data_IF_595681229960
#
_entry.id   IF_595681229960
#
_cell.length_a   1.000
_cell.length_b   1.000
_cell.length_c   1.000
_cell.angle_alpha   90.00
_cell.angle_beta   90.00
_cell.angle_gamma   90.00
#
_symmetry.space_group_name_H-M   'P 1'
#
loop_
_entity.id
_entity.type
_entity.pdbx_description
1 polymer ?
#
# COMPACT_ATOMS: atom_id res chain seq x y z
N UNK A 1 28.26 11.97 -37.96
CA UNK A 1 28.92 11.85 -36.72
C UNK A 1 27.71 12.80 -35.15
N UNK A 2 27.68 14.01 -35.87
CA UNK A 2 26.91 14.58 -35.20
C UNK A 2 25.35 14.23 -35.13
N UNK A 3 24.70 14.14 -36.24
CA UNK A 3 23.31 13.70 -36.55
C UNK A 3 22.43 12.27 -35.75
N UNK A 4 23.96 11.63 -36.03
CA UNK A 4 23.38 10.35 -35.37
C UNK A 4 23.45 9.95 -33.70
N UNK A 5 24.46 11.10 -33.25
CA UNK A 5 24.39 11.00 -31.86
C UNK A 5 23.22 11.95 -31.46
N UNK A 6 22.88 12.84 -32.10
CA UNK A 6 21.63 13.50 -31.79
C UNK A 6 20.76 13.13 -31.84
N UNK A 7 19.88 11.89 -32.49
CA UNK A 7 19.22 11.50 -32.84
C UNK A 7 19.47 10.26 -31.84
N UNK A 8 19.85 9.22 -31.32
CA UNK A 8 20.40 8.52 -30.08
C UNK A 8 20.23 9.18 -28.78
N UNK A 9 20.40 10.47 -28.48
CA UNK A 9 20.35 11.10 -27.29
C UNK A 9 18.86 11.52 -27.19
N UNK A 10 18.09 11.79 -28.49
CA UNK A 10 16.80 12.19 -28.51
C UNK A 10 16.57 10.51 -27.91
N UNK A 11 16.49 9.71 -28.61
CA UNK A 11 15.89 8.70 -28.15
C UNK A 11 15.88 7.91 -26.56
N UNK A 12 17.48 8.15 -26.61
CA UNK A 12 17.71 8.22 -24.76
C UNK A 12 16.83 8.71 -23.92
N UNK A 13 16.58 10.44 -23.86
CA UNK A 13 15.82 11.16 -23.08
C UNK A 13 14.34 10.48 -23.33
N UNK A 14 13.66 10.62 -24.80
CA UNK A 14 12.32 9.92 -24.75
C UNK A 14 12.28 8.69 -23.93
N UNK A 15 13.08 7.80 -23.94
CA UNK A 15 13.32 6.31 -23.48
C UNK A 15 13.07 6.28 -21.79
N UNK A 16 13.53 7.19 -21.39
CA UNK A 16 14.13 6.97 -19.72
C UNK A 16 12.35 8.12 -19.75
N UNK A 17 12.28 9.10 -20.33
CA UNK A 17 11.11 9.80 -19.85
C UNK A 17 9.63 8.69 -19.94
N UNK A 18 9.65 7.75 -20.65
CA UNK A 18 8.31 6.73 -21.16
C UNK A 18 8.28 6.01 -19.72
N UNK A 19 9.81 5.15 -19.30
CA UNK A 19 10.06 4.30 -18.15
C UNK A 19 9.61 5.30 -16.50
N UNK A 20 10.00 6.91 -16.65
CA UNK A 20 9.59 7.62 -15.41
C UNK A 20 8.03 8.08 -15.32
N UNK A 21 7.49 8.00 -16.54
CA UNK A 21 6.39 7.94 -16.39
C UNK A 21 5.44 6.78 -16.02
N UNK A 22 5.93 5.71 -16.08
CA UNK A 22 5.06 4.54 -15.35
C UNK A 22 5.50 4.07 -14.07
N UNK A 23 6.80 4.89 -13.71
CA UNK A 23 7.00 4.60 -11.80
C UNK A 23 7.98 3.79 -12.33
N UNK A 24 8.94 3.49 -10.96
CA UNK A 24 10.34 2.52 -11.17
C UNK A 24 9.86 1.57 -10.05
N UNK A 25 9.01 1.58 -8.90
CA UNK A 25 8.71 1.13 -8.41
C UNK A 25 7.69 0.12 -9.13
N UNK A 26 7.11 0.48 -10.02
CA UNK A 26 5.67 0.12 -10.53
C UNK A 26 6.12 -1.07 -11.56
N UNK A 27 7.37 -0.67 -11.91
CA UNK A 27 8.05 -1.20 -13.46
C UNK A 27 8.86 -2.86 -12.60
N UNK A 28 9.83 -2.24 -11.32
CA UNK A 28 10.67 -3.44 -10.89
C UNK A 28 9.89 -4.35 -9.72
N UNK A 29 8.84 -3.70 -9.25
CA UNK A 29 8.34 -4.22 -8.15
C UNK A 29 6.73 -4.22 -8.60
N UNK A 30 6.25 -4.75 -9.23
CA UNK A 30 4.79 -4.67 -9.81
C UNK A 30 3.84 -5.62 -8.96
N UNK A 31 4.32 -6.54 -7.91
CA UNK A 31 4.36 -7.59 -6.88
C UNK A 31 3.22 -6.60 -5.39
N UNK A 32 4.07 -5.39 -6.00
CA UNK A 32 3.54 -4.77 -4.20
C UNK A 32 2.06 -3.68 -5.07
N UNK A 33 1.67 -3.66 -6.18
CA UNK A 33 0.39 -2.66 -6.13
C UNK A 33 -0.72 -2.72 -5.18
N UNK A 34 -0.83 -1.80 -5.19
CA UNK A 34 -2.53 -2.04 -4.25
C UNK A 34 -2.33 -2.23 -2.78
N UNK A 35 -0.44 -1.61 -2.35
CA UNK A 35 -0.65 -1.39 -1.09
C UNK A 35 -0.53 -0.08 -1.11
N UNK A 36 -1.24 0.44 0.25
CA UNK A 36 -1.89 1.45 0.66
C UNK A 36 -1.17 2.52 1.13
N UNK A 37 0.13 1.93 1.96
CA UNK A 37 0.96 2.87 3.07
C UNK A 37 1.96 1.93 3.30
N UNK A 38 3.00 2.58 4.22
CA UNK A 38 4.09 1.40 4.38
C UNK A 38 5.50 2.00 4.46
N UNK A 39 6.28 1.70 4.97
CA UNK A 39 7.46 2.25 4.91
C UNK A 39 8.23 2.33 3.81
N UNK A 40 8.69 3.41 3.36
CA UNK A 40 9.49 3.83 2.09
C UNK A 40 10.13 2.95 1.89
N UNK A 41 10.59 2.13 0.79
CA UNK A 41 11.72 1.55 -0.01
C UNK A 41 12.56 2.44 -0.50
N UNK A 42 13.58 2.80 0.27
CA UNK A 42 15.30 3.92 0.14
C UNK A 42 15.30 3.05 -1.73
N UNK A 43 15.71 2.29 -2.21
CA UNK A 43 16.15 1.81 -3.31
C UNK A 43 14.61 2.77 -4.75
N UNK A 44 13.29 2.80 -4.52
CA UNK A 44 12.61 2.98 -5.38
C UNK A 44 12.82 4.26 -4.82
N UNK A 45 12.92 4.50 -3.71
CA UNK A 45 12.71 6.67 -3.86
C UNK A 45 14.06 7.00 -4.47
N UNK A 46 15.33 6.64 -4.43
CA UNK A 46 16.79 6.96 -4.95
C UNK A 46 16.32 7.15 -6.33
N UNK A 47 15.83 6.31 -6.71
CA UNK A 47 15.64 5.95 -8.16
C UNK A 47 14.94 6.97 -8.82
N UNK A 48 13.29 6.70 -8.29
CA UNK A 48 12.56 8.03 -8.53
C UNK A 48 13.40 9.92 -8.21
N UNK A 49 14.14 9.44 -7.18
CA UNK A 49 14.70 10.87 -6.92
C UNK A 49 15.87 11.06 -7.81
N UNK A 50 16.86 10.25 -8.65
CA UNK A 50 17.34 10.33 -9.63
C UNK A 50 16.65 10.87 -11.10
N UNK A 51 15.67 10.60 -11.64
CA UNK A 51 14.88 10.51 -12.45
C UNK A 51 14.06 12.55 -11.76
N UNK A 52 13.91 12.72 -10.54
CA UNK A 52 13.58 13.92 -10.64
C UNK A 52 14.66 15.29 -10.35
N UNK A 53 15.96 14.54 -10.30
CA UNK A 53 17.37 14.93 -10.07
C UNK A 53 17.34 15.96 -11.52
N UNK A 54 17.53 15.34 -12.62
CA UNK A 54 17.61 15.22 -14.39
C UNK A 54 16.56 15.52 -15.18
N UNK A 55 15.68 15.45 -14.79
CA UNK A 55 14.02 16.38 -15.33
C UNK A 55 13.05 15.99 -14.02
N UNK A 56 12.92 17.35 -13.66
CA UNK A 56 11.49 17.49 -12.86
C UNK A 56 10.45 17.20 -12.82
N UNK A 57 9.31 17.24 -14.29
CA UNK A 57 8.23 16.91 -14.45
C UNK A 57 8.26 15.59 -15.05
N UNK A 58 9.19 14.76 -15.28
CA UNK A 58 9.23 12.93 -15.11
C UNK A 58 9.45 12.54 -13.88
N UNK A 59 10.23 12.85 -12.77
CA UNK A 59 10.29 12.43 -12.02
C UNK A 59 9.85 12.91 -10.85
N UNK A 60 8.65 13.39 -10.76
CA UNK A 60 7.68 14.31 -9.70
C UNK A 60 6.24 13.14 -10.03
N UNK A 61 6.02 12.78 -11.70
CA UNK A 61 5.16 11.79 -11.90
C UNK A 61 5.60 10.60 -11.50
N UNK A 62 7.11 10.13 -11.63
CA UNK A 62 7.49 8.65 -11.27
C UNK A 62 7.19 8.29 -9.59
N UNK A 63 7.24 9.36 -8.93
CA UNK A 63 6.84 9.52 -7.19
C UNK A 63 4.97 9.33 -7.17
N UNK A 64 4.83 10.28 -7.94
CA UNK A 64 3.33 10.05 -7.82
C UNK A 64 2.39 8.76 -8.60
N UNK A 65 3.23 8.15 -8.84
CA UNK A 65 2.39 6.69 -9.88
C UNK A 65 3.14 5.66 -8.66
N UNK A 66 4.29 5.32 -8.44
CA UNK A 66 4.77 4.76 -7.26
C UNK A 66 4.16 4.99 -5.98
N UNK A 67 3.53 6.07 -5.31
CA UNK A 67 2.67 6.34 -4.09
C UNK A 67 1.50 6.19 -4.47
N UNK A 68 1.02 6.54 -5.66
CA UNK A 68 -1.04 5.85 -5.94
C UNK A 68 -0.92 4.44 -6.30
N UNK A 69 0.16 4.05 -6.45
CA UNK A 69 0.15 2.17 -6.75
C UNK A 69 0.19 1.52 -5.59
N UNK A 70 1.10 1.94 -4.58
CA UNK A 70 1.52 1.42 -3.48
C UNK A 70 3.32 0.88 -3.46
N UNK A 71 3.63 0.91 -5.02
CA UNK A 71 5.14 0.58 -5.41
C UNK A 71 6.38 0.85 -4.62
N UNK A 72 6.22 1.74 -3.97
CA UNK A 72 7.13 2.57 -3.53
C UNK A 72 7.19 2.48 -1.76
N UNK A 73 6.04 1.81 -1.23
CA UNK A 73 6.32 1.28 -0.16
C UNK A 73 7.62 -0.08 -0.05
N UNK A 74 7.85 -0.48 0.61
CA UNK A 74 8.76 -2.23 1.59
C UNK A 74 7.33 -2.97 1.48
N UNK A 75 7.48 -4.27 1.14
CA UNK A 75 6.39 -5.35 1.41
C UNK A 75 6.42 -5.27 2.80
N UNK A 76 5.15 -5.42 3.23
CA UNK A 76 4.55 -5.79 4.90
C UNK A 76 5.23 -6.88 5.04
N UNK A 77 6.02 -7.71 5.98
CA UNK A 77 5.93 -8.80 6.31
C UNK A 77 4.86 -9.62 6.84
N UNK A 78 3.68 -9.10 7.28
CA UNK A 78 2.70 -9.48 8.05
C UNK A 78 1.13 -10.25 6.59
N UNK A 79 1.36 -11.31 6.88
CA UNK A 79 -0.01 -11.54 5.64
C UNK A 79 -1.09 -11.70 6.99
N UNK A 80 -2.10 -10.62 6.32
CA UNK A 80 -3.25 -10.69 7.10
C UNK A 80 -4.12 -11.57 6.32
N UNK A 81 -5.08 -12.70 7.04
CA UNK A 81 -5.91 -13.66 6.69
C UNK A 81 -7.48 -12.44 7.44
N UNK A 82 -8.36 -13.06 6.65
CA UNK A 82 -9.74 -12.49 7.55
C UNK A 82 -10.32 -13.81 7.85
N UNK A 83 -10.92 -13.95 8.43
CA UNK A 83 -12.08 -15.05 8.81
C UNK A 83 -13.69 -14.76 8.55
N UNK A 84 -14.01 -15.02 7.57
CA UNK A 84 -15.86 -14.30 7.05
C UNK A 84 -16.76 -15.32 7.97
N UNK A 85 -17.14 -14.47 8.96
CA UNK A 85 -18.42 -14.91 9.85
C UNK A 85 -19.65 -14.71 9.13
N UNK A 86 -20.82 -15.34 8.34
CA UNK A 86 -21.82 -14.70 8.38
C UNK A 86 -22.89 -14.50 9.76
N UNK A 87 -22.98 -13.05 9.67
CA UNK A 87 -23.82 -12.65 10.98
C UNK A 87 -25.86 -13.42 10.61
N UNK A 88 -26.63 -13.89 11.25
CA UNK A 88 -27.47 -14.26 11.28
C UNK A 88 -28.27 -12.39 10.73
N UNK A 89 -29.33 -12.02 9.87
CA UNK A 89 -29.90 -11.08 9.93
C UNK A 89 -31.07 -10.51 11.37
N UNK A 90 -31.05 -11.72 12.53
CA UNK A 90 -31.92 -11.70 13.64
C UNK A 90 -31.27 -11.58 14.79
N UNK A 91 -30.19 -11.47 14.79
CA UNK A 91 -29.01 -11.46 16.15
C UNK A 91 -28.96 -10.01 16.67
N UNK A 92 -29.20 -10.40 18.11
CA UNK A 92 -29.16 -9.08 18.55
C UNK A 92 -27.67 -8.24 19.17
N UNK A 93 -27.44 -6.58 19.84
CA UNK A 93 -26.62 -6.54 19.95
C UNK A 93 -25.45 -6.99 20.93
N UNK A 94 -26.05 -7.32 22.19
CA UNK A 94 -25.33 -7.89 23.07
C UNK A 94 -25.12 -9.80 22.49
N UNK A 95 -25.67 -10.56 21.49
CA UNK A 95 -25.50 -11.76 20.86
C UNK A 95 -23.93 -11.48 20.39
N UNK A 96 -24.07 -10.31 19.39
CA UNK A 96 -23.00 -9.63 18.60
C UNK A 96 -21.84 -9.48 20.04
N UNK A 97 -21.80 -8.89 20.45
CA UNK A 97 -20.87 -8.02 21.70
C UNK A 97 -20.03 -9.72 22.16
N UNK A 98 -21.59 -10.74 22.15
CA UNK A 98 -20.71 -11.79 22.97
C UNK A 98 -19.62 -12.33 21.93
N UNK A 99 -20.26 -12.68 20.56
CA UNK A 99 -19.33 -13.64 19.15
C UNK A 99 -18.18 -12.67 19.16
N UNK A 100 -17.84 -11.63 19.21
CA UNK A 100 -16.79 -10.75 18.51
C UNK A 100 -16.75 -10.72 20.36
N UNK A 101 -16.52 -10.89 21.46
CA UNK A 101 -15.41 -10.86 22.73
C UNK A 101 -15.32 -12.26 22.78
N UNK A 102 -15.71 -13.61 22.24
CA UNK A 102 -15.47 -14.79 21.92
C UNK A 102 -14.40 -14.95 20.91
N UNK A 103 -14.42 -14.09 19.88
CA UNK A 103 -13.34 -14.39 18.79
C UNK A 103 -12.23 -13.34 18.85
N UNK A 104 -12.11 -12.63 19.77
CA UNK A 104 -11.15 -11.40 20.40
C UNK A 104 -10.30 -12.23 21.20
N UNK A 105 -10.64 -13.10 21.97
CA UNK A 105 -10.34 -13.18 23.32
C UNK A 105 -10.35 -11.67 24.47
N UNK A 106 -10.94 -11.09 24.23
CA UNK A 106 -10.88 -9.84 24.95
C UNK A 106 -12.36 -9.13 25.29
N UNK A 107 -12.73 -8.53 25.98
CA UNK A 107 -14.58 -7.60 26.19
C UNK A 107 -14.21 -7.07 24.99
N UNK A 108 -15.74 -7.13 23.70
CA UNK A 108 -15.50 -5.97 23.19
C UNK A 108 -16.78 -5.77 23.24
N UNK A 109 -17.17 -3.94 23.60
CA UNK A 109 -18.18 -3.40 23.61
C UNK A 109 -18.08 -2.85 22.52
N UNK A 110 -19.56 -2.76 21.46
CA UNK A 110 -19.91 -2.04 20.33
C UNK A 110 -20.00 -0.31 20.89
N UNK A 111 -20.23 0.28 22.35
CA UNK A 111 -20.58 1.64 22.84
C UNK A 111 -19.16 2.30 23.54
N UNK A 112 -18.38 1.51 22.98
CA UNK A 112 -17.01 2.09 23.18
C UNK A 112 -16.30 3.05 22.52
N UNK A 113 -16.35 4.07 23.47
CA UNK A 113 -15.79 5.22 22.18
C UNK A 113 -14.36 5.16 21.15
N UNK A 114 -13.55 3.65 21.35
CA UNK A 114 -12.88 4.03 21.14
C UNK A 114 -12.94 2.85 19.99
N UNK A 115 -14.04 2.22 19.59
CA UNK A 115 -14.36 1.33 18.31
C UNK A 115 -14.88 1.81 17.21
N UNK A 116 -14.17 1.43 15.98
CA UNK A 116 -14.43 2.02 14.43
C UNK A 116 -15.13 1.25 14.22
N UNK A 117 -16.46 1.58 13.63
CA UNK A 117 -16.82 0.82 12.44
C UNK A 117 -17.00 1.47 11.29
N UNK A 118 -16.17 0.86 10.22
CA UNK A 118 -15.87 0.73 8.66
C UNK A 118 -16.59 0.01 7.92
N UNK A 119 -17.55 0.50 6.86
CA UNK A 119 -18.00 -0.40 5.76
C UNK A 119 -16.94 -0.45 4.85
N UNK A 120 -16.83 -1.70 4.30
CA UNK A 120 -15.69 -1.48 3.25
C UNK A 120 -16.13 -2.03 1.68
N UNK A 121 -15.95 -1.51 0.58
CA UNK A 121 -16.40 -1.77 -0.92
C UNK A 121 -16.14 -2.85 -1.02
N UNK A 122 -14.83 -3.53 -0.73
CA UNK A 122 -14.40 -4.79 -1.82
C UNK A 122 -13.46 -5.81 -0.39
N UNK A 123 -13.54 -6.89 -0.36
CA UNK A 123 -12.60 -7.91 0.74
C UNK A 123 -11.02 -7.75 0.49
N UNK A 124 -10.98 -6.89 -0.67
CA UNK A 124 -9.37 -6.29 -1.04
C UNK A 124 -9.46 -5.04 -0.25
N UNK A 125 -10.04 -4.42 -0.47
CA UNK A 125 -9.93 -2.85 0.76
C UNK A 125 -10.02 -3.51 2.09
N UNK A 126 -10.90 -4.45 2.31
CA UNK A 126 -10.63 -5.15 3.56
C UNK A 126 -9.48 -5.17 4.37
N UNK A 127 -9.31 -6.75 3.36
CA UNK A 127 -7.52 -6.97 3.88
C UNK A 127 -6.48 -6.07 3.63
N UNK A 128 -6.81 -5.01 2.69
CA UNK A 128 -5.50 -3.82 2.54
C UNK A 128 -5.44 -2.83 4.05
N UNK A 129 -6.60 -2.70 4.45
CA UNK A 129 -6.80 -1.95 5.61
C UNK A 129 -6.76 -2.86 6.87
N UNK A 130 -6.50 -4.03 7.07
CA UNK A 130 -6.11 -4.99 8.49
C UNK A 130 -4.84 -5.01 8.25
N UNK A 131 -3.85 -5.05 6.85
CA UNK A 131 -2.35 -5.25 6.81
C UNK A 131 -1.31 -4.15 7.21
N UNK A 132 -2.62 -2.91 6.91
CA UNK A 132 -2.35 -1.98 7.26
C UNK A 132 -2.18 -1.33 8.54
N UNK A 133 -3.24 -1.52 9.55
CA UNK A 133 -3.19 -1.17 10.94
C UNK A 133 -2.14 -1.84 11.66
N UNK A 134 -1.29 -2.67 11.36
CA UNK A 134 0.05 -3.22 12.06
C UNK A 134 -0.48 -3.95 13.37
N UNK A 135 -1.89 -4.73 12.83
CA UNK A 135 -2.37 -5.40 14.17
C UNK A 135 -1.52 -6.80 14.48
N UNK A 136 -0.79 -7.21 13.28
CA UNK A 136 0.14 -8.28 12.91
C UNK A 136 1.25 -8.05 13.21
N UNK A 137 1.59 -7.14 13.20
CA UNK A 137 3.19 -6.61 13.15
C UNK A 137 3.81 -6.94 14.01
N UNK A 138 4.32 -8.00 15.06
CA UNK A 138 4.81 -8.22 15.83
C UNK A 138 5.92 -7.69 16.29
N UNK A 139 7.16 -7.28 14.97
CA UNK A 139 8.11 -6.35 15.32
C UNK A 139 7.76 -4.90 15.36
N UNK A 140 6.48 -4.04 15.12
CA UNK A 140 6.12 -2.98 15.45
C UNK A 140 5.96 -3.32 16.60
N UNK A 141 4.92 -3.99 17.50
CA UNK A 141 4.17 -4.47 18.72
C UNK A 141 5.31 -4.22 19.54
N UNK A 142 6.56 -5.02 19.08
CA UNK A 142 7.29 -5.17 20.30
C UNK A 142 8.17 -3.83 20.62
N UNK A 143 8.49 -3.04 19.63
CA UNK A 143 8.91 -1.78 19.57
C UNK A 143 8.09 -0.07 20.07
N UNK A 144 6.54 -0.90 20.62
CA UNK A 144 5.58 0.75 20.90
C UNK A 144 6.10 0.43 22.28
#
# INVERSE_FOLDING_TARGET
>A
MQQAVRRWLTGAVIGVSIVALSGCGTMFYPERKGQLSGDVDPVVAIANGVGLLFFIVPGVIAYAVDFSNGTIYLPSASSASVDIHHLDDAMDVASLEKLLSDKAGQPVSLENELLVIEEMDSLDEALAMVRMSGVLDEERLATM
#
